data_IF_787806143004
#
_entry.id   IF_787806143004
#
_cell.length_a   1.000
_cell.length_b   1.000
_cell.length_c   1.000
_cell.angle_alpha   90.00
_cell.angle_beta   90.00
_cell.angle_gamma   90.00
#
_symmetry.space_group_name_H-M   'P 1'
#
loop_
_entity.id
_entity.type
_entity.pdbx_description
1 polymer ?
#
# COMPACT_ATOMS: atom_id res chain seq x y z
N UNK A 1 17.08 30.04 -11.08
CA UNK A 1 17.18 29.04 -11.64
C UNK A 1 15.94 28.02 -12.33
N UNK A 2 15.63 27.71 -12.81
CA UNK A 2 14.61 27.13 -13.67
C UNK A 2 14.06 25.86 -12.68
N UNK A 3 13.32 26.30 -11.65
CA UNK A 3 12.73 25.12 -10.92
C UNK A 3 12.24 23.66 -11.61
N UNK A 4 13.29 22.63 -11.65
CA UNK A 4 12.60 21.64 -12.75
C UNK A 4 11.30 20.90 -11.92
N UNK A 5 9.86 21.01 -12.71
CA UNK A 5 8.81 20.33 -11.98
C UNK A 5 9.03 18.84 -11.67
N UNK A 6 9.03 18.47 -10.23
CA UNK A 6 9.40 17.02 -9.42
C UNK A 6 7.77 16.61 -9.74
N UNK A 7 8.05 15.48 -10.11
CA UNK A 7 7.12 14.55 -10.21
C UNK A 7 6.91 13.24 -8.91
N UNK A 8 6.06 12.78 -8.74
CA UNK A 8 5.44 11.78 -8.09
C UNK A 8 6.68 10.50 -7.86
N UNK A 9 7.05 10.26 -9.86
CA UNK A 9 7.96 9.07 -9.21
C UNK A 9 9.35 9.28 -9.21
N UNK A 10 10.02 10.60 -9.54
CA UNK A 10 10.70 10.84 -9.11
C UNK A 10 11.19 10.72 -7.98
N UNK A 11 10.27 11.59 -7.08
CA UNK A 11 10.20 11.71 -5.70
C UNK A 11 9.97 9.86 -5.05
N UNK A 12 9.71 8.99 -5.60
CA UNK A 12 8.95 7.94 -4.78
C UNK A 12 10.84 7.23 -5.12
N UNK A 13 11.48 7.22 -6.27
CA UNK A 13 12.89 7.12 -6.20
C UNK A 13 13.87 7.51 -4.96
N UNK A 14 13.87 8.67 -4.92
CA UNK A 14 14.73 9.42 -4.14
C UNK A 14 14.23 8.88 -2.48
N UNK A 15 12.82 8.76 -1.95
CA UNK A 15 12.25 8.25 -0.98
C UNK A 15 12.81 6.66 -0.56
N UNK A 16 13.07 5.59 -1.89
CA UNK A 16 13.14 4.74 -1.68
C UNK A 16 15.32 4.58 -1.59
N UNK A 17 15.93 5.28 -1.99
CA UNK A 17 17.25 5.62 -2.03
C UNK A 17 17.06 5.45 -0.54
N UNK A 18 16.97 6.66 0.25
CA UNK A 18 16.86 7.00 1.56
C UNK A 18 16.85 5.65 2.12
N UNK A 19 15.74 5.11 2.23
CA UNK A 19 15.12 3.50 3.07
C UNK A 19 16.29 2.80 2.87
N UNK A 20 16.79 2.64 1.80
CA UNK A 20 17.90 1.87 1.07
C UNK A 20 19.03 1.81 2.18
N UNK A 21 19.58 3.26 1.65
CA UNK A 21 20.86 3.84 2.84
C UNK A 21 20.34 3.62 4.20
N UNK A 22 19.27 4.05 4.72
CA UNK A 22 19.11 4.08 6.23
C UNK A 22 18.89 2.54 7.19
N UNK A 23 19.07 1.65 6.14
CA UNK A 23 18.88 0.07 6.15
C UNK A 23 17.09 0.02 6.55
N UNK A 24 16.43 0.67 6.34
CA UNK A 24 14.49 0.72 6.97
C UNK A 24 14.12 -0.54 5.62
N UNK A 25 14.91 -0.68 4.76
CA UNK A 25 14.26 -2.39 3.88
C UNK A 25 15.09 -3.51 4.52
N UNK A 26 15.96 -3.67 5.33
CA UNK A 26 16.48 -4.46 5.83
C UNK A 26 15.65 -6.00 7.10
N UNK A 27 15.00 -7.00 6.19
CA UNK A 27 14.18 -7.75 6.28
C UNK A 27 12.82 -6.99 6.37
N UNK A 28 12.53 -6.22 5.61
CA UNK A 28 11.57 -5.48 5.12
C UNK A 28 10.61 -5.93 3.81
N UNK A 29 9.31 -5.73 3.38
CA UNK A 29 9.00 -5.68 2.41
C UNK A 29 8.47 -4.34 1.83
N UNK A 30 8.97 -3.59 0.74
CA UNK A 30 8.81 -2.12 0.39
C UNK A 30 7.10 -2.43 -0.75
N UNK A 31 6.07 -1.76 -0.42
CA UNK A 31 5.27 -2.33 -0.96
C UNK A 31 4.96 -1.44 -1.85
N UNK A 32 4.52 -0.35 -2.77
CA UNK A 32 4.26 0.41 -4.16
C UNK A 32 2.50 0.34 -4.00
N UNK A 33 1.92 1.37 -4.18
CA UNK A 33 0.19 1.82 -4.56
C UNK A 33 -0.53 0.78 -3.50
N UNK A 34 -0.11 0.20 -2.10
CA UNK A 34 -0.81 -0.26 -1.34
C UNK A 34 -2.51 0.33 -1.36
N UNK A 35 -3.36 -0.83 -1.67
CA UNK A 35 -4.64 -0.48 -1.04
C UNK A 35 -5.26 -0.80 0.41
N UNK A 36 -6.09 0.71 0.58
CA UNK A 36 -6.13 0.58 2.09
C UNK A 36 -7.54 0.92 2.05
N UNK A 37 -8.15 0.60 3.09
CA UNK A 37 -9.53 0.95 3.38
C UNK A 37 -10.86 0.20 2.51
N UNK A 38 -11.03 -0.84 2.52
CA UNK A 38 -11.76 -1.24 1.46
C UNK A 38 -11.53 -0.47 -0.03
N UNK A 39 -10.53 -0.83 -0.39
CA UNK A 39 -10.56 -0.34 -1.80
C UNK A 39 -10.51 1.44 -2.04
N UNK A 40 -11.07 2.45 -1.06
CA UNK A 40 -11.29 3.63 -1.40
C UNK A 40 -9.85 4.62 -1.08
N UNK A 41 -9.19 4.09 -0.64
CA UNK A 41 -7.54 4.92 -0.51
C UNK A 41 -6.58 3.65 -1.02
N UNK A 42 -4.84 4.50 -1.59
CA UNK A 42 -4.21 4.21 -1.46
C UNK A 42 -2.75 4.47 -1.31
N UNK A 43 -2.43 3.99 -0.81
CA UNK A 43 -0.90 4.40 -0.48
C UNK A 43 0.13 4.49 -0.88
N UNK A 44 1.03 5.62 -1.11
CA UNK A 44 2.19 5.73 -2.36
C UNK A 44 2.98 4.97 -2.05
N UNK A 45 3.67 4.64 -1.20
CA UNK A 45 4.78 3.57 -0.31
C UNK A 45 4.45 3.08 1.00
N UNK A 46 4.71 2.08 1.17
CA UNK A 46 3.97 1.21 2.55
C UNK A 46 5.87 0.32 2.84
N UNK A 47 6.16 0.52 3.61
CA UNK A 47 6.90 -0.11 4.60
C UNK A 47 6.58 -1.08 5.69
N UNK A 48 7.02 -2.66 5.28
CA UNK A 48 6.56 -3.54 6.41
C UNK A 48 7.24 -4.25 6.80
N UNK A 49 8.10 -4.04 8.25
CA UNK A 49 9.51 -4.27 8.88
C UNK A 49 9.39 -3.78 10.62
N UNK A 50 9.10 -5.26 11.22
CA UNK A 50 8.46 -4.55 12.68
C UNK A 50 7.24 -3.93 13.22
N UNK A 51 6.83 -3.04 11.76
CA UNK A 51 5.74 -1.93 11.92
C UNK A 51 5.79 -1.31 10.58
N UNK A 52 4.08 -1.00 10.73
CA UNK A 52 3.71 -0.21 9.27
C UNK A 52 4.38 1.28 9.42
N UNK A 53 4.71 1.62 7.70
CA UNK A 53 5.32 3.13 7.83
C UNK A 53 4.62 3.16 6.39
N UNK A 54 3.87 4.51 6.33
CA UNK A 54 3.30 4.83 5.41
C UNK A 54 3.79 6.11 4.97
N UNK A 55 3.90 6.10 3.30
CA UNK A 55 4.76 7.42 3.02
C UNK A 55 3.35 7.94 1.90
N UNK A 56 2.85 8.81 1.82
CA UNK A 56 2.11 9.70 0.97
C UNK A 56 3.04 11.01 0.19
N UNK A 57 2.76 10.98 -1.21
CA UNK A 57 4.08 11.38 -2.15
C UNK A 57 2.85 12.84 -2.56
N UNK A 58 3.10 14.19 -2.66
CA UNK A 58 2.34 15.41 -2.86
C UNK A 58 3.94 15.88 -4.11
N UNK A 59 3.39 15.44 -4.98
CA UNK A 59 4.42 16.58 -6.15
C UNK A 59 4.19 17.81 -6.65
N UNK A 60 4.93 18.23 -7.40
CA UNK A 60 4.75 20.19 -7.93
C UNK A 60 3.18 19.93 -8.45
N UNK A 61 2.80 19.11 -9.24
CA UNK A 61 1.69 19.12 -10.16
C UNK A 61 0.18 18.48 -9.32
N UNK A 62 0.75 17.86 -7.70
CA UNK A 62 -0.43 17.56 -7.04
C UNK A 62 -1.51 18.29 -6.45
N UNK A 63 -2.75 18.50 -6.50
CA UNK A 63 -3.52 19.20 -5.23
C UNK A 63 -3.99 18.38 -4.16
N UNK A 64 -3.75 19.39 -2.32
CA UNK A 64 -3.83 19.14 -1.63
C UNK A 64 -5.02 18.60 -0.99
N UNK A 65 -6.09 18.40 -1.77
CA UNK A 65 -7.78 18.60 -1.68
C UNK A 65 -7.99 17.01 -0.68
N UNK A 66 -7.27 16.12 -1.64
CA UNK A 66 -7.45 14.63 -0.93
C UNK A 66 -6.73 14.37 0.68
N UNK A 67 -5.69 15.18 1.28
CA UNK A 67 -4.49 14.97 1.77
C UNK A 67 -5.53 14.50 3.52
N UNK A 68 -6.00 15.48 3.71
CA UNK A 68 -6.90 15.17 4.94
C UNK A 68 -7.66 13.79 4.94
N UNK A 69 -8.24 13.22 3.98
CA UNK A 69 -8.90 12.48 3.96
C UNK A 69 -7.86 11.28 3.43
N UNK A 70 -6.82 11.38 3.12
CA UNK A 70 -5.64 10.14 3.44
C UNK A 70 -5.09 9.96 4.40
N UNK A 71 -4.94 10.70 5.29
CA UNK A 71 -4.65 11.32 6.66
C UNK A 71 -5.27 10.62 7.24
N UNK A 72 -6.46 11.01 8.03
CA UNK A 72 -7.32 10.27 8.88
C UNK A 72 -7.59 8.72 8.51
N UNK A 73 -7.18 8.22 7.56
CA UNK A 73 -7.51 6.55 7.24
C UNK A 73 -5.77 6.08 7.87
N UNK A 74 -4.66 6.70 7.18
CA UNK A 74 -3.83 6.20 7.51
C UNK A 74 -2.85 6.13 8.92
N UNK A 75 -3.67 7.44 9.70
CA UNK A 75 -3.41 7.05 10.83
C UNK A 75 -3.66 6.22 12.00
N UNK A 76 -5.18 6.13 11.63
CA UNK A 76 -5.80 4.61 12.26
C UNK A 76 -4.79 3.13 11.97
N UNK A 77 -4.26 2.94 10.52
CA UNK A 77 -3.87 1.53 10.64
C UNK A 77 -2.34 1.74 9.74
N UNK A 78 -1.31 2.56 9.87
CA UNK A 78 -0.23 2.63 10.18
C UNK A 78 0.45 3.30 11.17
N UNK A 79 1.72 2.43 11.78
CA UNK A 79 2.19 2.99 12.80
C UNK A 79 3.30 4.02 13.22
N UNK A 80 3.33 4.42 11.60
CA UNK A 80 3.86 5.91 11.28
C UNK A 80 3.19 6.27 10.25
N UNK A 81 3.63 7.13 9.93
CA UNK A 81 2.90 8.24 8.65
C UNK A 81 3.63 9.50 8.19
N UNK A 82 4.59 9.57 6.79
CA UNK A 82 5.20 10.20 6.47
C UNK A 82 4.65 10.53 5.39
N UNK A 83 4.41 12.36 5.10
CA UNK A 83 4.16 13.29 4.16
C UNK A 83 5.62 13.35 3.77
N UNK A 84 5.46 13.31 2.12
CA UNK A 84 7.01 13.72 0.93
C UNK A 84 6.39 14.71 -0.07
N UNK A 85 6.90 15.87 0.22
CA UNK A 85 6.43 16.90 -0.90
C UNK A 85 7.76 17.91 -1.36
N UNK A 86 7.34 18.64 -1.99
CA UNK A 86 8.21 19.58 -2.68
C UNK A 86 7.95 21.09 -1.90
N UNK A 87 9.22 21.67 -2.17
CA UNK A 87 8.84 22.90 -1.65
C UNK A 87 7.67 23.98 -1.91
N UNK A 88 6.98 23.61 -2.73
CA UNK A 88 5.92 24.17 -3.37
C UNK A 88 4.61 24.18 -1.77
N UNK A 89 4.27 22.94 -1.76
CA UNK A 89 3.46 22.59 -0.90
C UNK A 89 4.32 22.33 0.38
N UNK A 90 5.32 22.35 1.19
CA UNK A 90 5.92 22.21 1.90
C UNK A 90 5.34 23.35 3.12
N UNK A 91 5.02 24.45 2.68
CA UNK A 91 4.53 25.27 4.07
C UNK A 91 3.13 24.77 4.08
N UNK A 92 2.34 24.75 3.26
CA UNK A 92 0.72 24.93 3.35
C UNK A 92 0.36 23.48 3.96
N UNK A 93 1.61 22.00 3.64
CA UNK A 93 1.28 20.82 4.50
C UNK A 93 1.38 20.55 5.93
N UNK A 94 2.81 21.73 6.14
CA UNK A 94 2.97 22.08 7.36
C UNK A 94 2.13 22.37 8.56
N UNK A 95 1.40 23.21 7.88
CA UNK A 95 0.77 24.07 9.13
C UNK A 95 -0.68 23.12 8.90
N UNK A 96 -1.36 21.81 8.31
CA UNK A 96 -2.25 21.29 8.33
C UNK A 96 -2.16 19.55 8.70
N UNK A 97 -1.03 19.46 9.02
CA UNK A 97 -0.78 18.02 9.11
C UNK A 97 -0.45 17.94 10.58
N UNK A 98 -1.42 16.59 11.26
CA UNK A 98 -0.77 16.34 12.41
C UNK A 98 0.64 15.99 13.11
N UNK A 99 0.72 16.81 14.38
CA UNK A 99 2.47 16.40 15.05
C UNK A 99 2.74 15.31 14.96
N UNK A 100 1.98 14.02 15.01
CA UNK A 100 2.70 12.88 14.95
C UNK A 100 2.96 12.33 13.25
N UNK A 101 2.65 13.06 12.49
CA UNK A 101 2.89 13.02 10.79
C UNK A 101 4.41 13.72 10.10
N UNK A 102 5.39 12.55 10.14
CA UNK A 102 6.51 13.48 9.53
C UNK A 102 6.25 14.00 7.90
N UNK A 103 6.83 15.03 8.05
CA UNK A 103 7.26 15.77 6.55
C UNK A 103 8.26 15.99 6.38
N UNK A 104 8.62 15.32 4.50
CA UNK A 104 9.83 15.62 4.19
C UNK A 104 9.59 16.54 3.03
N UNK A 105 10.53 17.04 2.57
CA UNK A 105 10.65 18.33 1.90
C UNK A 105 11.99 17.71 0.75
N UNK A 106 11.03 17.52 -0.46
CA UNK A 106 12.02 16.91 -1.53
C UNK A 106 12.50 18.62 -2.55
N UNK A 107 13.53 18.10 -2.80
CA UNK A 107 14.61 19.31 -3.60
C UNK A 107 15.22 18.86 -4.30
N UNK A 108 15.12 19.38 -5.96
CA UNK A 108 15.94 19.33 -6.76
C UNK A 108 17.03 20.35 -6.72
N UNK A 109 18.72 19.61 -7.36
CA UNK A 109 19.57 20.08 -7.41
C UNK A 109 20.61 19.52 -8.33
N UNK A 110 21.16 20.42 -9.26
CA UNK A 110 22.20 19.80 -10.13
C UNK A 110 21.77 17.99 -10.49
N UNK A 111 20.72 17.64 -10.86
CA UNK A 111 19.76 16.74 -11.60
C UNK A 111 20.31 15.47 -10.04
N UNK A 112 20.31 15.73 -8.75
CA UNK A 112 19.66 15.03 -7.62
C UNK A 112 18.56 15.42 -6.83
N UNK A 113 17.76 14.27 -6.43
CA UNK A 113 16.66 14.64 -5.46
C UNK A 113 17.21 14.75 -4.06
N UNK A 114 17.13 15.93 -3.18
CA UNK A 114 17.66 15.49 -1.64
C UNK A 114 16.86 15.51 -1.11
N UNK A 115 16.53 15.05 0.29
CA UNK A 115 15.16 14.88 1.19
C UNK A 115 15.67 15.22 2.75
N UNK A 116 14.91 16.55 2.54
CA UNK A 116 15.20 17.02 4.40
C UNK A 116 14.10 16.82 5.20
N UNK A 117 13.92 16.46 6.22
CA UNK A 117 12.80 16.11 7.04
C UNK A 117 13.08 17.72 7.48
N UNK A 118 11.70 18.53 7.90
CA UNK A 118 11.01 19.76 8.32
C UNK A 118 10.37 19.46 9.52
N UNK A 119 9.61 18.14 9.23
CA UNK A 119 8.99 17.94 10.48
C UNK A 119 9.17 16.68 11.02
N UNK A 120 9.53 16.49 12.21
CA UNK A 120 9.57 15.02 12.79
C UNK A 120 8.26 14.69 13.40
N UNK A 121 7.84 13.23 12.95
CA UNK A 121 6.76 12.62 12.89
C UNK A 121 6.72 11.69 14.50
N UNK A 122 6.33 10.68 14.73
CA UNK A 122 5.92 10.15 15.80
C UNK A 122 5.97 8.14 15.43
N UNK A 123 6.29 7.58 15.64
CA UNK A 123 5.65 5.75 15.36
C UNK A 123 5.04 5.64 16.63
N UNK A 124 3.69 5.47 16.63
CA UNK A 124 2.32 4.66 17.54
C UNK A 124 2.00 3.64 17.08
N UNK A 125 2.29 2.49 17.81
CA UNK A 125 2.07 1.24 17.59
C UNK A 125 0.45 0.88 17.35
N UNK A 126 0.13 0.79 16.13
CA UNK A 126 -1.61 0.51 16.11
C UNK A 126 -2.30 -0.84 16.80
N UNK A 127 -2.88 -0.68 18.00
CA UNK A 127 -3.23 -1.79 18.67
C UNK A 127 -4.51 -2.12 18.43
N UNK A 128 -5.33 -1.80 17.55
CA UNK A 128 -6.68 -2.12 16.91
C UNK A 128 -6.40 -3.67 16.31
N UNK A 129 -7.17 -4.26 16.91
CA UNK A 129 -8.03 -5.33 15.74
C UNK A 129 -8.27 -4.76 14.57
N UNK A 130 -9.59 -4.26 14.74
CA UNK A 130 -10.02 -3.57 12.97
C UNK A 130 -9.04 -3.15 11.78
N UNK A 131 -7.91 -2.47 12.85
CA UNK A 131 -6.83 -1.87 12.08
C UNK A 131 -6.00 -2.19 11.67
N UNK A 132 -5.53 -3.37 12.48
CA UNK A 132 -4.37 -4.29 11.81
C UNK A 132 -5.58 -5.22 11.17
N UNK A 133 -6.00 -5.72 11.24
CA UNK A 133 -7.12 -7.05 10.47
C UNK A 133 -7.79 -6.62 9.07
N UNK A 134 -7.74 -5.10 9.24
CA UNK A 134 -8.35 -4.23 7.75
C UNK A 134 -7.13 -4.27 7.02
N UNK A 135 -5.74 -4.76 7.04
CA UNK A 135 -4.78 -4.97 6.06
C UNK A 135 -5.13 -6.16 5.44
N UNK A 136 -5.40 -7.23 5.96
CA UNK A 136 -5.78 -8.87 5.82
C UNK A 136 -6.63 -8.89 5.06
N UNK A 137 -6.68 -9.73 4.18
CA UNK A 137 -7.77 -10.72 3.35
C UNK A 137 -8.57 -11.60 4.13
N UNK A 138 -9.46 -12.21 4.15
CA UNK A 138 -10.49 -12.95 4.33
C UNK A 138 -9.87 -14.20 4.85
N UNK A 139 -9.02 -14.64 4.11
CA UNK A 139 -8.80 -15.66 4.21
C UNK A 139 -7.37 -15.49 5.27
N UNK A 140 -6.85 -14.67 5.48
CA UNK A 140 -5.67 -14.28 6.32
C UNK A 140 -6.36 -14.03 7.32
N UNK A 141 -7.34 -13.80 8.30
CA UNK A 141 -8.20 -13.67 9.19
C UNK A 141 -8.49 -14.95 9.54
N UNK A 142 -9.20 -15.42 8.55
CA UNK A 142 -9.66 -17.12 8.81
C UNK A 142 -8.23 -17.82 9.56
N UNK A 143 -7.35 -17.75 8.85
CA UNK A 143 -5.69 -18.36 8.96
C UNK A 143 -5.47 -17.77 10.57
N UNK A 144 -5.71 -16.69 10.43
CA UNK A 144 -5.36 -16.55 12.26
C UNK A 144 -6.13 -17.27 13.31
N UNK A 145 -7.29 -17.50 13.00
CA UNK A 145 -8.64 -17.82 13.54
C UNK A 145 -8.32 -19.36 14.16
N UNK A 146 -8.07 -19.99 13.07
CA UNK A 146 -7.57 -21.41 12.78
C UNK A 146 -6.32 -22.08 13.87
N UNK A 147 -5.43 -20.86 13.23
CA UNK A 147 -3.48 -21.23 14.60
C UNK A 147 -4.01 -20.98 15.49
N UNK A 148 -4.73 -20.14 15.56
CA UNK A 148 -5.76 -19.69 17.63
C UNK A 148 -6.47 -20.93 17.75
N UNK A 149 -6.78 -21.95 17.62
CA UNK A 149 -7.91 -23.24 18.07
C UNK A 149 -9.18 -22.52 17.77
N UNK A 150 -9.65 -21.25 17.22
CA UNK A 150 -11.00 -20.17 16.74
C UNK A 150 -11.45 -20.74 16.12
N UNK A 151 -13.15 -21.54 16.51
CA UNK A 151 -13.68 -21.86 15.48
C UNK A 151 -14.28 -21.01 14.23
N UNK A 152 -13.89 -20.96 13.10
CA UNK A 152 -14.67 -20.48 11.78
C UNK A 152 -14.91 -21.03 10.46
N UNK A 153 -15.76 -20.11 10.08
CA UNK A 153 -15.80 -20.49 8.54
C UNK A 153 -15.27 -19.15 7.50
N UNK A 154 -15.00 -19.89 6.17
CA UNK A 154 -14.73 -18.79 5.32
C UNK A 154 -15.69 -18.17 4.62
N UNK A 155 -17.09 -18.41 4.56
CA UNK A 155 -17.95 -17.98 4.11
C UNK A 155 -18.86 -16.90 5.23
N UNK A 156 -18.17 -16.66 6.56
CA UNK A 156 -18.55 -15.46 7.60
C UNK A 156 -18.64 -14.29 6.85
N UNK A 157 -18.82 -12.98 6.94
CA UNK A 157 -18.33 -12.05 7.07
C UNK A 157 -16.97 -11.66 7.58
N UNK A 158 -16.55 -10.48 6.99
CA UNK A 158 -14.58 -10.28 7.36
C UNK A 158 -15.02 -9.39 9.30
N UNK A 159 -15.76 -8.90 8.67
CA UNK A 159 -16.11 -7.98 10.24
C UNK A 159 -16.39 -9.49 11.32
N UNK A 160 -17.24 -10.20 11.18
CA UNK A 160 -16.90 -11.17 12.23
C UNK A 160 -16.02 -12.26 12.15
N UNK A 161 -14.97 -12.33 11.33
CA UNK A 161 -14.22 -12.60 11.22
C UNK A 161 -12.86 -11.76 12.31
N UNK A 162 -13.03 -10.27 12.29
CA UNK A 162 -12.15 -9.67 12.45
C UNK A 162 -13.07 -9.89 14.49
N UNK A 163 -14.07 -10.09 14.52
CA UNK A 163 -14.60 -10.02 15.87
C UNK A 163 -14.52 -11.01 16.58
N UNK A 164 -14.08 -12.18 16.08
CA UNK A 164 -13.74 -13.15 16.57
C UNK A 164 -12.06 -13.77 16.95
N UNK A 165 -11.48 -12.50 15.91
CA UNK A 165 -10.45 -12.04 16.31
C UNK A 165 -9.57 -11.55 17.84
N UNK A 166 -10.87 -10.74 17.99
CA UNK A 166 -10.77 -10.15 19.52
C UNK A 166 -10.03 -10.93 20.62
N UNK A 167 -9.91 -11.73 21.13
CA UNK A 167 -9.62 -13.29 21.74
C UNK A 167 -8.11 -12.73 21.97
N UNK A 168 -7.85 -12.81 20.54
CA UNK A 168 -6.60 -13.09 20.35
C UNK A 168 -5.44 -11.58 20.75
N UNK A 169 -4.22 -11.65 21.56
CA UNK A 169 -3.48 -10.81 21.69
C UNK A 169 -3.20 -10.40 20.42
N UNK A 170 -3.20 -8.48 20.61
CA UNK A 170 -2.53 -8.05 19.22
C UNK A 170 -1.02 -8.06 19.21
N UNK A 171 -0.31 -8.78 20.11
CA UNK A 171 0.85 -9.06 19.74
C UNK A 171 1.10 -10.19 18.37
N UNK A 172 0.57 -11.43 18.83
CA UNK A 172 0.01 -11.92 17.51
C UNK A 172 -0.52 -11.67 16.34
N UNK A 173 -1.52 -11.05 16.51
CA UNK A 173 -2.56 -10.46 15.54
C UNK A 173 -1.30 -9.57 14.08
N UNK A 174 -0.77 -8.97 15.18
CA UNK A 174 0.30 -8.39 14.63
C UNK A 174 1.41 -9.21 13.65
N UNK A 175 2.08 -9.93 14.54
CA UNK A 175 3.10 -10.62 14.15
C UNK A 175 2.53 -11.34 12.27
N UNK A 176 1.29 -12.35 12.72
CA UNK A 176 0.65 -12.59 11.85
C UNK A 176 0.63 -11.49 10.46
N UNK A 177 0.18 -10.50 10.78
CA UNK A 177 -0.18 -9.09 9.84
C UNK A 177 1.18 -9.11 8.82
N UNK A 178 2.34 -9.21 9.57
CA UNK A 178 3.60 -8.68 8.93
C UNK A 178 4.14 -9.96 8.10
N UNK A 179 3.93 -11.15 8.69
CA UNK A 179 3.90 -12.01 7.79
C UNK A 179 3.13 -12.69 6.88
N UNK A 180 1.87 -12.46 6.35
CA UNK A 180 0.91 -12.26 5.74
C UNK A 180 1.23 -10.85 4.85
N UNK A 181 1.85 -9.76 5.11
CA UNK A 181 2.49 -8.99 4.36
C UNK A 181 3.77 -8.85 3.89
N UNK A 182 4.85 -9.57 4.05
CA UNK A 182 6.04 -10.52 3.85
C UNK A 182 5.67 -11.21 2.95
N UNK A 183 4.53 -12.01 3.43
CA UNK A 183 4.84 -13.32 2.54
C UNK A 183 4.03 -12.81 0.57
N UNK A 184 3.03 -11.78 0.81
CA UNK A 184 2.37 -11.11 -0.26
C UNK A 184 3.49 -10.38 -1.14
N UNK A 185 4.04 -9.81 -0.74
CA UNK A 185 5.01 -8.53 -1.69
C UNK A 185 6.59 -9.02 -1.84
N UNK A 186 6.81 -10.32 -1.12
CA UNK A 186 8.52 -10.61 -1.14
C UNK A 186 8.63 -10.80 -2.69
N UNK A 187 8.24 -11.09 -3.29
CA UNK A 187 8.56 -11.71 -4.96
C UNK A 187 8.86 -10.40 -5.47
N UNK A 188 8.01 -9.43 -5.26
CA UNK A 188 8.05 -7.93 -5.96
C UNK A 188 9.37 -7.22 -5.36
N UNK A 189 9.27 -7.00 -4.34
CA UNK A 189 10.16 -6.55 -3.51
C UNK A 189 11.77 -6.95 -3.81
N UNK A 190 11.91 -8.25 -3.62
CA UNK A 190 12.76 -9.61 -4.29
C UNK A 190 13.45 -8.67 -5.59
N UNK A 191 12.35 -8.85 -6.35
CA UNK A 191 12.80 -8.66 -7.84
C UNK A 191 13.33 -7.55 -8.04
N UNK A 192 12.27 -6.35 -7.28
CA UNK A 192 12.82 -5.05 -6.80
C UNK A 192 14.18 -4.57 -6.74
N UNK A 193 14.70 -5.01 -5.52
CA UNK A 193 16.16 -4.78 -4.97
C UNK A 193 17.02 -5.88 -5.37
N UNK A 194 16.90 -7.28 -5.99
CA UNK A 194 17.77 -7.38 -7.17
C UNK A 194 17.75 -7.21 -8.13
N UNK A 195 17.36 -6.15 -9.01
CA UNK A 195 17.10 -5.60 -10.15
C UNK A 195 17.80 -4.45 -10.30
N UNK A 196 18.39 -3.86 -8.74
CA UNK A 196 18.71 -2.04 -9.15
C UNK A 196 20.03 -2.32 -9.04
N UNK A 197 20.38 -1.80 -10.10
CA UNK A 197 21.91 -0.78 -10.63
C UNK A 197 22.54 -0.03 -9.48
N UNK A 198 23.44 0.57 -9.65
CA UNK A 198 24.08 1.82 -8.85
C UNK A 198 23.37 2.77 -8.53
N UNK A 199 21.84 3.26 -9.58
CA UNK A 199 21.32 3.93 -9.24
C UNK A 199 20.12 3.61 -9.46
N UNK A 200 18.60 4.12 -8.64
CA UNK A 200 17.63 4.14 -8.80
C UNK A 200 16.96 4.95 -10.04
N UNK A 201 16.15 3.93 -11.02
CA UNK A 201 15.50 5.17 -12.43
C UNK A 201 14.30 4.97 -11.95
N UNK A 202 13.49 5.69 -12.00
CA UNK A 202 11.63 5.50 -12.56
C UNK A 202 11.79 4.23 -13.08
N UNK A 203 12.12 3.81 -14.15
CA UNK A 203 12.06 2.07 -14.96
C UNK A 203 12.14 0.95 -14.29
N UNK A 204 12.84 1.12 -12.74
CA UNK A 204 12.77 0.36 -11.28
C UNK A 204 11.91 0.17 -10.77
N UNK A 205 10.89 1.35 -10.81
CA UNK A 205 9.30 1.37 -10.08
C UNK A 205 8.51 0.46 -10.88
N UNK A 206 8.50 0.00 -11.91
CA UNK A 206 7.87 -1.28 -12.80
C UNK A 206 7.72 -1.96 -12.00
N UNK A 207 9.20 -2.59 -11.25
CA UNK A 207 9.07 -3.75 -10.96
C UNK A 207 8.70 -4.45 -9.70
N UNK A 208 7.94 -3.08 -8.79
CA UNK A 208 7.52 -3.33 -8.07
C UNK A 208 5.88 -3.16 -7.99
N UNK A 209 5.84 -3.61 -9.42
CA UNK A 209 4.18 -3.78 -9.59
C UNK A 209 3.70 -4.87 -9.61
N UNK A 210 2.43 -5.59 -8.24
CA UNK A 210 2.24 -6.87 -8.95
C UNK A 210 1.85 -7.69 -10.17
N UNK A 211 2.39 -8.77 -10.32
CA UNK A 211 2.00 -9.13 -11.99
C UNK A 211 0.50 -9.12 -12.13
N UNK A 212 -0.63 -9.03 -11.16
CA UNK A 212 -1.88 -8.89 -11.32
C UNK A 212 -2.37 -7.32 -12.04
N UNK A 213 -1.00 -5.98 -11.88
CA UNK A 213 -0.91 -4.71 -12.33
C UNK A 213 -0.43 -4.73 -13.48
N UNK A 214 0.39 -5.67 -14.20
CA UNK A 214 0.61 -5.28 -15.53
C UNK A 214 -0.33 -5.10 -16.19
N UNK A 215 -0.39 -4.11 -17.31
CA UNK A 215 -1.20 -4.01 -18.38
C UNK A 215 -1.43 -5.29 -19.44
N UNK A 216 -2.93 -5.56 -19.17
CA UNK A 216 -3.20 -6.61 -20.40
C UNK A 216 -2.61 -6.13 -21.76
N UNK A 217 -1.97 -7.53 -22.00
CA UNK A 217 -1.47 -7.42 -23.49
C UNK A 217 -2.58 -6.89 -24.66
N UNK A 218 -2.37 -5.58 -24.94
CA UNK A 218 -3.22 -5.56 -26.37
C UNK A 218 -4.01 -6.65 -26.67
N UNK A 219 -4.99 -7.00 -26.71
CA UNK A 219 -5.49 -8.29 -27.57
C UNK A 219 -5.64 -7.98 -28.97
N UNK A 220 -5.43 -6.87 -29.49
CA UNK A 220 -5.42 -6.19 -30.92
C UNK A 220 -5.17 -7.08 -32.37
N UNK A 221 -4.24 -8.14 -31.79
CA UNK A 221 -3.82 -8.72 -33.32
C UNK A 221 -4.03 -10.18 -32.54
N UNK A 222 -4.92 -10.46 -31.60
CA UNK A 222 -5.81 -11.95 -31.65
C UNK A 222 -6.69 -12.14 -32.07
N UNK A 223 -6.88 -13.24 -33.20
CA UNK A 223 -8.29 -13.65 -33.34
C UNK A 223 -9.31 -13.81 -32.45
N UNK A 224 -10.31 -13.85 -32.70
CA UNK A 224 -11.85 -13.62 -31.55
C UNK A 224 -11.38 -15.27 -31.38
N UNK A 225 -10.99 -16.19 -32.25
CA UNK A 225 -10.96 -17.45 -32.03
C UNK A 225 -9.62 -18.29 -30.57
N UNK A 226 -9.13 -16.73 -30.54
CA UNK A 226 -8.28 -17.25 -29.78
C UNK A 226 -8.05 -16.78 -28.04
N UNK A 227 -9.11 -16.44 -27.43
CA UNK A 227 -9.49 -15.83 -26.26
C UNK A 227 -10.25 -16.66 -25.46
N UNK A 228 -9.22 -17.22 -24.76
CA UNK A 228 -9.58 -18.26 -23.66
C UNK A 228 -10.38 -16.43 -22.80
N UNK A 229 -11.45 -16.69 -22.48
CA UNK A 229 -11.87 -15.43 -21.88
C UNK A 229 -12.09 -15.91 -20.35
N UNK A 230 -11.10 -16.15 -19.66
CA UNK A 230 -11.09 -16.42 -18.11
C UNK A 230 -11.96 -15.52 -17.29
N UNK A 231 -13.04 -16.03 -17.39
CA UNK A 231 -14.42 -15.52 -15.92
C UNK A 231 -13.79 -15.35 -14.86
N UNK A 232 -13.86 -14.39 -14.38
CA UNK A 232 -13.50 -13.80 -13.11
C UNK A 232 -14.26 -14.43 -12.34
N UNK A 233 -14.53 -15.59 -11.81
CA UNK A 233 -15.37 -16.62 -10.90
C UNK A 233 -15.46 -15.73 -9.82
N UNK A 234 -16.36 -14.61 -9.36
CA UNK A 234 -17.09 -13.64 -7.83
C UNK A 234 -17.10 -14.32 -7.29
N UNK A 235 -17.48 -15.74 -6.87
CA UNK A 235 -17.52 -16.42 -5.45
C UNK A 235 -15.79 -16.78 -5.09
N UNK A 236 -15.10 -17.41 -5.85
CA UNK A 236 -13.91 -17.62 -5.63
C UNK A 236 -12.93 -15.68 -5.35
N UNK A 237 -13.42 -14.97 -5.95
CA UNK A 237 -13.01 -13.36 -5.40
C UNK A 237 -13.12 -13.18 -4.09
N UNK A 238 -14.43 -13.51 -4.31
CA UNK A 238 -15.21 -12.92 -2.57
C UNK A 238 -14.92 -13.43 -1.61
N UNK A 239 -14.99 -14.80 -1.60
CA UNK A 239 -13.99 -15.90 -0.76
C UNK A 239 -12.82 -15.49 -0.04
N UNK A 240 -11.93 -15.23 -1.49
CA UNK A 240 -10.40 -14.84 -0.92
C UNK A 240 -10.35 -13.00 -0.26
N UNK A 241 -10.95 -11.98 -0.85
CA UNK A 241 -10.83 -10.58 -0.97
C UNK A 241 -11.71 -10.11 -0.26
N UNK A 242 -13.12 -10.64 0.05
CA UNK A 242 -14.08 -10.25 0.51
C UNK A 242 -14.96 -9.79 -0.91
N UNK A 243 -16.12 -9.03 -0.37
CA UNK A 243 -17.32 -8.57 -0.70
C UNK A 243 -16.98 -6.98 -2.10
N UNK A 244 -17.28 -6.92 -3.00
CA UNK A 244 -16.83 -5.79 -3.66
C UNK A 244 -17.72 -4.50 -3.09
N UNK A 245 -16.78 -3.34 -2.86
CA UNK A 245 -17.59 -2.23 -2.09
C UNK A 245 -18.97 -1.76 -3.14
N UNK A 246 -19.80 -0.88 -2.44
CA UNK A 246 -21.21 -0.36 -2.75
C UNK A 246 -21.12 0.40 -4.05
N UNK A 247 -19.60 1.27 -4.39
CA UNK A 247 -19.47 2.11 -5.73
C UNK A 247 -18.63 1.13 -6.81
N UNK A 248 -18.23 0.06 -6.55
CA UNK A 248 -17.39 -0.94 -7.62
C UNK A 248 -18.27 -0.57 -8.93
N UNK A 249 -17.01 -0.33 -10.17
CA UNK A 249 -17.92 0.16 -11.46
C UNK A 249 -18.53 -0.80 -11.79
N UNK A 250 -19.56 -0.81 -12.56
CA UNK A 250 -21.00 -1.64 -13.16
C UNK A 250 -20.32 -3.05 -13.87
N UNK A 251 -19.26 -3.12 -14.99
CA UNK A 251 -18.78 -3.80 -15.39
C UNK A 251 -18.11 -5.35 -14.74
N UNK A 252 -17.93 -4.73 -13.54
CA UNK A 252 -16.93 -5.56 -12.27
C UNK A 252 -18.47 -6.42 -11.66
N UNK A 253 -19.16 -5.88 -11.78
CA UNK A 253 -20.55 -6.43 -11.14
C UNK A 253 -21.32 -7.34 -11.98
N UNK A 254 -21.54 -7.07 -13.37
CA UNK A 254 -22.28 -7.84 -14.54
C UNK A 254 -21.91 -9.14 -14.81
N UNK A 255 -21.20 -9.52 -13.77
CA UNK A 255 -20.48 -10.77 -14.21
C UNK A 255 -20.81 -12.00 -13.27
N UNK A 256 -22.20 -12.04 -13.16
CA UNK A 256 -22.72 -13.32 -12.23
C UNK A 256 -22.87 -14.14 -13.58
N UNK A 257 -22.67 -15.38 -13.06
CA UNK A 257 -22.48 -16.43 -13.79
C UNK A 257 -24.37 -16.71 -14.37
N UNK A 258 -24.08 -16.18 -15.81
CA UNK A 258 -25.47 -17.17 -16.50
C UNK A 258 -25.16 -18.48 -16.44
N UNK A 259 -26.05 -19.06 -16.03
CA UNK A 259 -25.98 -20.63 -15.89
C UNK A 259 -25.26 -21.38 -16.84
#
# INVERSE_FOLDING_TARGET
MKNTLLNEAHIKCAVIERLIESGALNDAVLINEMVVANWSRRVDLAVANGKLHAFEIKSDVDTLRRLDGQLATYLQTFDKVTVVTTEKHATQIASMIPNNVELWVASASNQKISLKVVKRGRTDKVSGHDALCSHLTKAEIFTLLKKNGISSKLYQKKESLIQASEIISVNLVRKHLLDCLKNRYKKTHDQFINGLAHRITINDLTRLRKISDLPKISLAHISPENIERRILDYDVFSRKYGELPAGAPVFIRTRKKLD
#
